data_IF_935645772477
#
_entry.id   IF_935645772477
#
_cell.length_a   1.000
_cell.length_b   1.000
_cell.length_c   1.000
_cell.angle_alpha   90.00
_cell.angle_beta   90.00
_cell.angle_gamma   90.00
#
_symmetry.space_group_name_H-M   'P 1'
#
loop_
_entity.id
_entity.type
_entity.pdbx_description
1 polymer ?
#
# COMPACT_ATOMS: atom_id res chain seq x y z
N UNK A 1 -2.32 -33.03 -27.37
CA UNK A 1 -3.01 -31.78 -26.97
C UNK A 1 -3.13 -32.34 -25.35
N UNK A 2 -2.07 -31.10 -24.37
CA UNK A 2 -1.95 -31.32 -23.42
C UNK A 2 -2.35 -30.25 -22.65
N UNK A 3 -3.19 -30.19 -21.15
CA UNK A 3 -4.26 -29.20 -20.71
C UNK A 3 -3.18 -28.42 -19.36
N UNK A 4 -2.48 -27.70 -20.15
CA UNK A 4 -1.48 -26.78 -19.37
C UNK A 4 -1.69 -25.13 -19.45
N UNK A 5 -3.54 -24.62 -20.20
CA UNK A 5 -3.49 -23.07 -20.13
C UNK A 5 -4.71 -22.97 -19.43
N UNK A 6 -5.09 -23.49 -18.92
CA UNK A 6 -6.54 -22.98 -17.90
C UNK A 6 -6.01 -23.04 -16.33
N UNK A 7 -4.79 -23.25 -15.73
CA UNK A 7 -4.60 -22.75 -14.54
C UNK A 7 -4.16 -21.23 -13.77
N UNK A 8 -3.93 -20.40 -15.14
CA UNK A 8 -2.73 -19.11 -15.02
C UNK A 8 -3.67 -17.89 -15.13
N UNK A 9 -5.17 -17.94 -15.08
CA UNK A 9 -6.24 -16.81 -16.05
C UNK A 9 -7.04 -16.71 -14.59
N UNK A 10 -7.06 -17.49 -13.46
CA UNK A 10 -8.06 -17.13 -12.12
C UNK A 10 -8.00 -16.08 -11.55
N UNK A 11 -6.40 -15.53 -11.71
CA UNK A 11 -5.75 -14.17 -10.85
C UNK A 11 -5.83 -12.51 -10.96
N UNK A 12 -6.23 -12.65 -12.21
CA UNK A 12 -6.73 -11.37 -13.19
C UNK A 12 -7.89 -10.96 -13.52
N UNK A 13 -9.07 -11.71 -12.87
CA UNK A 13 -10.52 -11.10 -12.86
C UNK A 13 -10.49 -9.64 -12.26
N UNK A 14 -10.64 -8.66 -12.97
CA UNK A 14 -10.86 -7.01 -12.33
C UNK A 14 -11.62 -6.98 -11.36
N UNK A 15 -11.61 -6.78 -10.37
CA UNK A 15 -12.70 -5.96 -9.11
C UNK A 15 -12.80 -7.19 -8.20
N UNK A 16 -12.14 -8.30 -8.24
CA UNK A 16 -12.54 -9.27 -7.24
C UNK A 16 -11.49 -9.11 -6.05
N UNK A 17 -11.91 -8.78 -4.39
CA UNK A 17 -11.07 -8.50 -3.23
C UNK A 17 -10.19 -9.47 -3.38
N UNK A 18 -8.85 -9.52 -3.30
CA UNK A 18 -8.05 -10.22 -2.83
C UNK A 18 -7.87 -11.24 -1.23
N UNK A 19 -7.53 -12.13 -1.20
CA UNK A 19 -8.32 -12.86 0.13
C UNK A 19 -6.94 -13.76 0.62
N UNK A 20 -6.88 -14.21 2.13
CA UNK A 20 -5.83 -15.50 2.20
C UNK A 20 -5.70 -16.31 1.64
N UNK A 21 -4.91 -16.61 1.51
CA UNK A 21 -4.63 -18.09 0.66
C UNK A 21 -4.48 -17.74 -1.38
N UNK A 22 -4.27 -16.51 -1.76
CA UNK A 22 -4.56 -15.52 -3.12
C UNK A 22 -3.04 -15.34 -3.14
N UNK A 23 -2.25 -16.07 -4.18
CA UNK A 23 -1.26 -15.69 -4.77
C UNK A 23 -0.95 -13.98 -5.35
N UNK A 24 -0.24 -13.27 -4.95
CA UNK A 24 0.01 -11.82 -5.56
C UNK A 24 0.69 -12.20 -6.80
N UNK A 25 0.05 -10.94 -7.68
CA UNK A 25 0.39 -11.12 -9.11
C UNK A 25 1.75 -10.32 -9.57
N UNK A 26 2.42 -9.91 -10.23
CA UNK A 26 3.42 -9.30 -10.82
C UNK A 26 2.84 -8.05 -11.00
N UNK A 27 3.33 -7.32 -9.67
CA UNK A 27 3.45 -5.23 -10.11
C UNK A 27 4.54 -4.88 -10.84
N UNK A 28 4.48 -4.35 -11.51
CA UNK A 28 5.61 -3.46 -12.63
C UNK A 28 5.26 -1.92 -12.34
N UNK A 29 6.33 -0.92 -11.83
CA UNK A 29 5.68 0.54 -11.55
C UNK A 29 6.65 1.34 -11.39
N UNK A 30 6.99 2.04 -11.80
CA UNK A 30 7.75 3.29 -11.91
C UNK A 30 7.93 3.76 -10.07
N UNK A 31 8.99 3.47 -9.69
CA UNK A 31 9.29 3.80 -8.36
C UNK A 31 9.52 5.57 -8.03
N UNK A 32 9.75 5.83 -6.96
CA UNK A 32 9.61 7.78 -7.03
C UNK A 32 11.59 7.75 -6.94
N UNK A 33 12.64 6.75 -7.28
CA UNK A 33 13.73 7.04 -7.30
C UNK A 33 14.05 7.01 -8.85
N UNK A 34 12.97 6.72 -9.50
CA UNK A 34 13.41 6.68 -10.97
C UNK A 34 13.49 5.39 -11.49
N UNK A 35 13.72 4.60 -11.19
CA UNK A 35 13.61 2.84 -11.74
C UNK A 35 12.22 2.05 -11.83
N UNK A 36 12.14 1.22 -12.33
CA UNK A 36 11.34 0.78 -12.63
C UNK A 36 11.03 -0.79 -11.55
N UNK A 37 10.27 -0.57 -10.60
CA UNK A 37 10.43 -1.86 -9.69
C UNK A 37 9.45 -2.75 -10.24
N UNK A 38 9.93 -4.47 -10.16
CA UNK A 38 9.33 -5.41 -10.58
C UNK A 38 9.44 -6.15 -9.00
N UNK A 39 7.86 -6.19 -8.68
CA UNK A 39 7.31 -6.87 -7.13
C UNK A 39 8.03 -8.31 -7.34
N UNK A 40 8.21 -9.44 -8.34
CA UNK A 40 8.96 -10.35 -8.74
C UNK A 40 10.33 -10.58 -8.15
N UNK A 41 10.96 -9.05 -7.83
CA UNK A 41 12.01 -9.56 -7.66
C UNK A 41 12.37 -9.46 -5.92
N UNK A 42 10.93 -9.69 -5.18
CA UNK A 42 10.70 -9.92 -3.79
C UNK A 42 10.35 -11.51 -3.43
N UNK A 43 10.99 -12.35 -4.59
CA UNK A 43 10.34 -13.86 -4.81
C UNK A 43 11.45 -14.28 -3.32
N UNK A 44 10.88 -15.37 -2.43
CA UNK A 44 11.48 -15.83 -1.38
C UNK A 44 11.92 -15.11 -0.30
N UNK A 45 11.21 -13.40 -0.04
CA UNK A 45 11.24 -12.80 0.87
C UNK A 45 10.06 -12.54 1.32
N UNK A 46 9.32 -12.33 2.87
CA UNK A 46 8.09 -11.40 2.90
C UNK A 46 8.11 -10.18 2.93
N UNK A 47 6.79 -9.98 2.60
CA UNK A 47 6.38 -8.27 2.47
C UNK A 47 5.61 -7.88 2.66
N UNK A 48 5.48 -6.60 3.40
CA UNK A 48 3.93 -5.90 3.13
C UNK A 48 3.97 -5.57 1.90
N UNK A 49 2.72 -5.12 1.33
CA UNK A 49 2.25 -4.79 -0.24
C UNK A 49 1.00 -3.66 0.19
N UNK A 50 1.35 -2.67 0.25
CA UNK A 50 0.09 -1.33 1.01
C UNK A 50 -0.23 -0.41 -0.44
N UNK A 51 -1.03 -0.44 -0.36
CA UNK A 51 -2.27 0.31 -1.04
C UNK A 51 -2.95 1.83 -0.45
N UNK A 52 -1.47 2.80 -0.66
CA UNK A 52 -2.12 3.96 -0.30
C UNK A 52 -3.41 4.83 -0.99
N UNK A 53 -3.55 6.04 -0.74
CA UNK A 53 -4.44 6.93 -1.34
C UNK A 53 -3.34 7.65 -2.05
N UNK A 54 -4.07 9.21 -2.07
CA UNK A 54 -3.08 10.24 -2.79
C UNK A 54 -2.13 10.48 -2.19
N UNK A 55 -0.89 11.08 -2.60
CA UNK A 55 0.57 11.89 -2.34
C UNK A 55 0.13 12.20 -1.26
N UNK A 56 -0.59 13.91 -1.26
CA UNK A 56 -0.91 14.53 -0.60
C UNK A 56 -1.41 14.35 0.32
N UNK A 57 -2.31 12.43 0.99
CA UNK A 57 -2.88 12.85 1.88
C UNK A 57 -2.59 12.56 3.71
N UNK A 58 -3.30 13.56 4.12
CA UNK A 58 -2.75 13.69 5.28
C UNK A 58 -2.73 12.43 6.52
N UNK A 59 -3.22 11.49 6.32
CA UNK A 59 -3.28 10.31 6.76
C UNK A 59 -2.44 8.95 6.34
N UNK A 60 -2.19 9.21 4.79
CA UNK A 60 -1.13 8.85 4.18
C UNK A 60 0.28 8.91 4.72
N UNK A 61 0.05 10.27 4.59
CA UNK A 61 1.96 10.47 5.04
C UNK A 61 1.69 10.57 6.46
N UNK A 62 1.27 10.46 7.69
CA UNK A 62 1.52 10.03 9.22
C UNK A 62 1.78 8.17 8.92
N UNK A 63 0.66 7.76 8.20
CA UNK A 63 1.55 6.34 7.99
C UNK A 63 2.86 6.04 7.08
N UNK A 64 3.02 6.81 6.28
CA UNK A 64 4.18 6.61 5.80
C UNK A 64 5.64 6.79 7.30
N UNK A 65 4.90 8.17 7.74
CA UNK A 65 5.96 8.48 9.02
C UNK A 65 6.20 7.56 9.69
N UNK A 66 5.01 6.77 10.22
CA UNK A 66 4.82 5.54 11.03
C UNK A 66 5.62 4.71 10.75
N UNK A 67 5.70 4.11 9.57
CA UNK A 67 6.35 2.83 9.02
C UNK A 67 7.67 3.32 8.67
N UNK A 68 8.18 4.44 8.00
CA UNK A 68 10.01 4.67 8.43
C UNK A 68 10.27 4.86 9.22
N UNK A 69 9.82 5.82 10.15
CA UNK A 69 10.38 5.73 11.49
C UNK A 69 10.75 4.39 12.53
N UNK A 70 10.05 3.50 11.69
CA UNK A 70 9.85 2.52 12.93
C UNK A 70 10.19 0.99 11.92
N UNK A 71 10.92 1.38 10.50
CA UNK A 71 11.08 0.06 9.51
C UNK A 71 12.32 -1.09 10.16
N UNK A 72 12.84 -0.18 10.58
CA UNK A 72 13.65 -1.07 11.60
C UNK A 72 14.05 -2.40 12.35
N UNK A 73 12.75 -2.17 12.80
CA UNK A 73 12.39 -2.83 14.20
C UNK A 73 11.69 -4.37 12.81
N UNK A 74 11.09 -4.10 11.66
CA UNK A 74 10.86 -5.40 10.86
C UNK A 74 12.06 -6.46 10.51
N UNK A 75 13.31 -5.89 11.21
CA UNK A 75 14.39 -7.00 10.59
C UNK A 75 15.00 -6.81 9.00
N UNK A 76 16.19 -7.30 8.65
CA UNK A 76 16.73 -7.26 7.66
C UNK A 76 15.75 -7.78 6.82
N UNK A 77 15.34 -9.03 6.77
CA UNK A 77 14.99 -9.64 5.42
C UNK A 77 13.08 -9.11 4.69
N UNK A 78 12.49 -8.53 5.74
CA UNK A 78 11.03 -8.36 5.79
C UNK A 78 11.33 -6.69 4.77
N UNK A 79 10.62 -6.33 4.17
CA UNK A 79 10.09 -4.73 3.33
C UNK A 79 8.60 -4.67 2.96
N UNK A 80 8.53 -3.23 3.11
CA UNK A 80 7.23 -2.87 2.35
C UNK A 80 7.26 -1.99 0.90
N UNK A 81 6.30 -2.65 0.27
CA UNK A 81 6.22 -1.44 -1.12
C UNK A 81 4.72 -0.79 -0.95
N UNK A 82 5.21 0.44 -0.68
CA UNK A 82 3.98 1.50 -0.79
C UNK A 82 3.87 1.81 -2.43
N UNK A 83 1.78 1.35 -2.26
CA UNK A 83 1.71 2.11 -4.21
C UNK A 83 0.59 3.06 -3.91
N UNK A 84 1.05 3.78 -4.69
CA UNK A 84 0.03 5.40 -4.88
C UNK A 84 -0.99 5.58 -5.62
N UNK A 85 -2.40 5.73 -5.35
CA UNK A 85 -2.89 6.20 -6.54
C UNK A 85 -2.55 8.17 -6.98
N UNK A 86 -1.25 7.77 -7.62
CA UNK A 86 -0.90 9.29 -7.56
C UNK A 86 -0.06 9.14 -9.06
N UNK A 87 0.06 10.42 -9.94
CA UNK A 87 0.89 10.50 -10.34
C UNK A 87 2.75 10.42 -10.09
N UNK A 88 3.80 9.77 -10.80
CA UNK A 88 4.96 9.57 -9.87
C UNK A 88 5.38 11.12 -9.90
N UNK A 89 5.22 12.21 -10.66
CA UNK A 89 5.95 13.82 -10.22
C UNK A 89 5.19 14.09 -8.74
N UNK A 90 3.65 14.03 -8.64
CA UNK A 90 2.77 14.28 -7.56
C UNK A 90 3.46 13.57 -6.05
N UNK A 91 4.27 12.19 -6.36
CA UNK A 91 4.67 11.30 -5.63
C UNK A 91 5.81 11.85 -4.97
N UNK A 92 6.03 12.36 -5.77
CA UNK A 92 7.76 12.89 -5.61
C UNK A 92 7.67 14.06 -4.81
N UNK A 93 6.71 15.42 -5.07
CA UNK A 93 6.66 16.45 -4.09
C UNK A 93 6.13 16.07 -3.22
N UNK A 94 5.19 14.96 -2.48
CA UNK A 94 4.91 14.77 -1.66
C UNK A 94 5.32 13.79 -0.80
N UNK A 95 6.07 12.52 -1.45
CA UNK A 95 6.73 11.23 -0.35
C UNK A 95 7.74 11.40 0.27
N UNK A 96 8.86 12.12 -0.60
CA UNK A 96 10.50 12.59 -0.86
C UNK A 96 10.99 12.55 0.63
N UNK A 97 9.92 13.93 0.84
CA UNK A 97 10.47 14.04 2.70
C UNK A 97 10.66 12.85 3.62
N UNK A 98 9.91 11.67 3.32
CA UNK A 98 9.95 10.94 4.06
C UNK A 98 11.04 9.97 3.94
N UNK A 99 12.20 10.36 3.02
CA UNK A 99 13.32 9.46 2.88
C UNK A 99 13.20 7.64 3.42
N UNK A 100 11.71 6.90 2.37
CA UNK A 100 11.19 5.53 2.94
C UNK A 100 12.85 4.43 2.12
N UNK A 101 12.98 3.99 2.93
CA UNK A 101 13.81 2.92 3.17
C UNK A 101 13.32 1.62 1.96
N UNK A 102 12.59 1.84 1.79
CA UNK A 102 11.24 0.99 1.01
C UNK A 102 10.97 1.63 -0.88
N UNK A 103 10.62 0.54 -1.60
CA UNK A 103 10.09 0.84 -2.91
C UNK A 103 8.46 1.64 -1.91
N UNK A 104 8.30 2.86 -3.24
CA UNK A 104 7.14 3.97 -3.16
C UNK A 104 7.07 3.95 -4.68
N UNK A 105 5.89 3.26 -4.75
CA UNK A 105 5.41 2.76 -6.32
C UNK A 105 4.18 3.84 -6.95
N UNK A 106 4.00 4.92 -8.01
CA UNK A 106 2.73 5.23 -8.46
C UNK A 106 2.47 4.42 -9.13
N UNK A 107 1.08 4.38 -9.17
CA UNK A 107 0.20 3.60 -9.98
C UNK A 107 -1.01 4.92 -10.53
N UNK A 108 -0.54 5.72 -11.55
CA UNK A 108 -1.17 7.03 -12.09
C UNK A 108 -2.55 6.40 -12.43
N UNK A 109 -2.97 5.24 -13.21
CA UNK A 109 -4.10 5.09 -13.81
C UNK A 109 -5.10 3.63 -13.00
N UNK A 110 -4.31 3.69 -11.70
CA UNK A 110 -5.30 2.77 -10.82
C UNK A 110 -5.29 1.22 -11.84
N UNK A 111 -4.42 0.49 -12.03
CA UNK A 111 -4.62 -0.56 -12.91
C UNK A 111 -4.47 -1.61 -11.63
N UNK A 112 -3.30 -1.76 -10.55
CA UNK A 112 -3.82 -2.45 -9.38
C UNK A 112 -4.71 -2.60 -8.48
N UNK A 113 -4.44 -0.84 -8.10
CA UNK A 113 -6.26 -0.69 -7.46
C UNK A 113 -7.71 -1.77 -7.83
N UNK A 114 -7.72 -1.42 -9.33
CA UNK A 114 -9.08 -2.53 -9.73
C UNK A 114 -8.51 -3.87 -9.63
N UNK A 115 -7.08 -4.54 -9.83
CA UNK A 115 -6.72 -5.86 -9.89
C UNK A 115 -7.21 -6.13 -8.14
N UNK A 116 -6.48 -5.67 -7.25
CA UNK A 116 -6.75 -6.14 -5.99
C UNK A 116 -8.24 -5.84 -5.64
N UNK A 117 -8.57 -5.00 -5.89
CA UNK A 117 -10.64 -5.01 -5.87
C UNK A 117 -10.83 -3.99 -4.69
N UNK A 118 -9.99 -2.48 -4.78
CA UNK A 118 -9.50 -1.90 -3.59
C UNK A 118 -10.90 -1.00 -4.40
N UNK A 119 -11.85 -0.78 -3.19
CA UNK A 119 -12.80 -0.01 -3.43
C UNK A 119 -12.81 1.49 -2.75
N UNK A 120 -13.93 1.98 -3.81
CA UNK A 120 -14.00 3.74 -3.75
C UNK A 120 -14.62 4.58 -2.50
N UNK A 121 -15.02 4.62 -1.63
CA UNK A 121 -16.29 5.00 -0.91
C UNK A 121 -15.90 6.18 -0.46
N UNK A 122 -17.17 7.54 -0.88
CA UNK A 122 -17.70 8.60 -0.19
C UNK A 122 -17.77 8.63 1.37
N UNK A 123 -18.90 7.59 1.16
CA UNK A 123 -19.38 6.89 2.62
C UNK A 123 -18.16 7.11 3.74
N UNK A 124 -16.64 6.36 3.22
CA UNK A 124 -15.84 5.93 4.20
C UNK A 124 -15.08 7.27 4.55
N UNK A 125 -14.47 7.85 3.50
CA UNK A 125 -14.29 9.75 3.51
C UNK A 125 -14.69 10.21 4.39
N UNK A 126 -16.16 10.33 4.31
CA UNK A 126 -17.04 11.05 5.45
C UNK A 126 -17.30 10.64 7.00
N UNK A 127 -16.94 9.39 7.17
CA UNK A 127 -17.08 8.50 8.45
C UNK A 127 -15.28 8.65 8.83
N UNK A 128 -14.66 8.94 7.99
CA UNK A 128 -13.01 8.82 8.64
C UNK A 128 -12.87 10.16 9.26
N UNK A 129 -13.11 11.29 8.25
CA UNK A 129 -13.05 12.54 8.21
C UNK A 129 -13.76 12.78 9.66
N UNK A 130 -15.06 12.05 9.59
CA UNK A 130 -15.90 12.86 11.78
C UNK A 130 -14.74 11.60 12.85
N UNK A 131 -14.77 10.60 12.54
CA UNK A 131 -13.81 10.10 13.64
C UNK A 131 -12.77 10.40 13.99
N UNK A 132 -11.68 10.77 12.98
CA UNK A 132 -10.25 10.91 12.72
C UNK A 132 -9.81 12.38 13.23
N UNK A 133 -10.57 13.39 13.47
CA UNK A 133 -10.80 14.84 13.30
C UNK A 133 -9.66 15.15 14.15
N UNK A 134 -9.49 14.42 15.06
CA UNK A 134 -8.34 14.91 16.34
C UNK A 134 -6.71 14.13 15.56
N UNK A 135 -6.69 13.47 14.76
CA UNK A 135 -5.67 12.81 14.00
C UNK A 135 -5.70 13.21 12.88
N UNK A 136 -6.89 14.09 12.00
CA UNK A 136 -6.35 14.97 10.60
C UNK A 136 -5.66 16.23 11.54
N UNK A 137 -6.44 17.06 12.78
CA UNK A 137 -5.90 18.30 12.71
C UNK A 137 -4.53 17.80 13.28
N UNK A 138 -3.64 17.04 14.35
CA UNK A 138 -2.41 16.71 14.60
C UNK A 138 -1.96 16.53 13.13
N UNK A 139 -2.07 15.85 12.11
CA UNK A 139 -1.72 16.14 10.48
C UNK A 139 -1.13 17.16 9.94
N UNK A 140 -2.67 17.88 10.03
CA UNK A 140 -2.47 19.47 9.47
C UNK A 140 -1.62 20.35 10.18
N UNK A 141 -1.60 20.30 11.67
CA UNK A 141 -1.32 21.39 12.07
C UNK A 141 -0.01 21.52 12.71
N UNK A 142 0.16 20.23 13.27
CA UNK A 142 1.53 19.37 14.37
C UNK A 142 2.28 18.69 13.34
N UNK A 143 2.26 18.35 12.21
CA UNK A 143 3.31 17.54 10.98
C UNK A 143 3.16 18.57 9.50
N UNK A 144 2.26 19.65 9.57
CA UNK A 144 2.19 20.55 8.04
C UNK A 144 1.47 19.67 7.18
N UNK A 145 1.09 18.82 6.77
CA UNK A 145 0.55 17.39 5.62
C UNK A 145 -0.58 18.21 5.66
N UNK A 146 -0.51 19.31 4.33
CA UNK A 146 -1.67 20.09 4.17
C UNK A 146 -2.05 19.04 2.75
N UNK A 147 -2.95 18.93 2.34
CA UNK A 147 -3.67 18.40 0.86
C UNK A 147 -3.69 18.97 -0.25
N UNK A 148 -2.19 19.59 -0.66
CA UNK A 148 -2.72 20.96 -1.74
C UNK A 148 -1.98 19.95 -2.66
N UNK A 149 -2.25 20.25 -4.27
CA UNK A 149 -2.19 20.08 -5.40
C UNK A 149 -2.87 18.31 -5.28
N UNK A 150 -3.85 17.99 -5.14
CA UNK A 150 -4.67 16.82 -4.73
C UNK A 150 -4.77 16.10 -6.58
N UNK A 151 -3.86 15.10 -6.72
CA UNK A 151 -3.66 14.41 -8.19
C UNK A 151 -4.19 12.99 -7.69
N UNK A 152 -4.95 12.27 -8.06
CA UNK A 152 -5.37 11.15 -7.79
C UNK A 152 -7.21 10.81 -7.27
N UNK A 153 -7.64 9.89 -6.72
CA UNK A 153 -8.72 9.65 -6.11
C UNK A 153 -8.73 10.09 -4.61
N UNK A 154 -9.51 10.77 -4.21
CA UNK A 154 -10.25 11.28 -2.81
C UNK A 154 -10.78 10.61 -2.08
N UNK A 155 -11.46 9.10 -3.22
CA UNK A 155 -12.24 8.67 -2.16
C UNK A 155 -11.72 6.78 -2.70
N UNK A 156 -10.39 6.48 -2.83
CA UNK A 156 -9.74 5.20 -2.77
C UNK A 156 -9.44 5.15 -1.24
N UNK A 157 -10.18 3.76 -1.06
CA UNK A 157 -9.66 3.29 0.49
C UNK A 157 -8.22 2.35 0.45
N UNK A 158 -7.84 2.74 1.39
CA UNK A 158 -6.39 2.03 1.96
C UNK A 158 -6.40 0.51 2.09
N UNK A 159 -5.70 -0.29 1.34
CA UNK A 159 -6.18 -1.76 1.84
C UNK A 159 -4.34 -2.33 1.95
N UNK A 160 -3.86 -3.23 2.63
CA UNK A 160 -2.37 -3.75 3.06
C UNK A 160 -2.81 -5.21 3.40
N UNK A 161 -1.44 -5.98 2.46
CA UNK A 161 -1.60 -7.12 2.39
C UNK A 161 0.05 -7.73 3.08
N UNK A 162 -0.26 -8.80 4.03
CA UNK A 162 0.75 -9.59 4.44
C UNK A 162 0.88 -10.36 3.39
N UNK A 163 2.63 -10.35 2.76
CA UNK A 163 2.39 -11.49 1.60
C UNK A 163 3.90 -12.39 2.26
N UNK A 164 3.92 -13.97 1.97
CA UNK A 164 4.81 -14.80 2.51
C UNK A 164 6.09 -14.85 1.73
N UNK A 165 6.78 -15.72 1.76
CA UNK A 165 8.20 -16.34 0.67
C UNK A 165 7.78 -16.85 -0.58
N UNK A 166 6.79 -17.21 -0.38
CA UNK A 166 5.95 -17.47 -1.45
C UNK A 166 5.21 -16.98 -2.22
N UNK A 167 4.50 -15.58 -2.15
CA UNK A 167 4.08 -14.69 -2.72
C UNK A 167 2.71 -14.77 -2.28
N UNK A 168 2.00 -15.75 -1.20
CA UNK A 168 0.73 -16.06 -0.88
C UNK A 168 0.54 -14.47 0.52
N UNK A 169 -0.89 -14.57 -0.29
CA UNK A 169 -1.47 -13.26 1.32
C UNK A 169 -1.55 -14.17 2.22
N UNK A 170 -0.99 -14.01 3.33
CA UNK A 170 -1.33 -14.31 4.74
C UNK A 170 -2.32 -13.64 5.41
N UNK A 171 -2.68 -12.54 5.33
CA UNK A 171 -3.24 -11.41 6.12
C UNK A 171 -3.74 -10.31 4.83
N UNK A 172 -5.19 -9.84 4.61
CA UNK A 172 -5.57 -8.99 4.00
C UNK A 172 -6.64 -7.99 4.63
N UNK A 173 -6.19 -6.92 4.55
CA UNK A 173 -6.41 -5.61 5.17
C UNK A 173 -7.46 -4.73 4.37
N UNK A 174 -8.90 -4.63 3.63
CA UNK A 174 -9.55 -3.57 3.10
C UNK A 174 -10.05 -2.69 4.17
N UNK A 175 -9.40 -1.41 4.30
CA UNK A 175 -9.72 0.05 4.87
C UNK A 175 -10.85 0.21 4.68
N UNK A 176 -12.02 0.63 6.14
CA UNK A 176 -13.20 0.96 6.04
C UNK A 176 -13.18 2.91 5.70
N UNK A 177 -11.82 3.55 5.91
CA UNK A 177 -11.86 5.12 6.02
C UNK A 177 -10.56 5.23 5.59
N UNK A 178 -10.12 6.33 5.61
CA UNK A 178 -8.61 6.70 5.24
C UNK A 178 -7.70 6.73 5.94
N UNK A 179 -7.82 6.31 7.03
CA UNK A 179 -6.50 5.90 8.07
C UNK A 179 -6.53 4.60 8.41
N UNK A 180 -7.76 3.21 8.21
CA UNK A 180 -7.71 2.52 8.51
C UNK A 180 -6.90 1.25 7.93
N UNK A 181 -5.67 1.46 8.24
CA UNK A 181 -4.59 0.46 7.81
C UNK A 181 -4.12 -0.43 8.81
N UNK A 182 -3.97 -1.65 8.60
CA UNK A 182 -3.19 -2.82 9.52
C UNK A 182 -2.03 -2.11 10.46
N UNK A 183 -2.62 -2.22 11.99
CA UNK A 183 -1.65 -2.09 12.95
C UNK A 183 -0.09 -2.05 12.54
N UNK A 184 0.98 -1.43 13.20
CA UNK A 184 1.84 -1.60 13.11
C UNK A 184 2.47 -2.70 13.72
N UNK A 185 2.31 -3.53 14.58
CA UNK A 185 2.70 -4.36 15.68
C UNK A 185 2.07 -5.57 14.89
N UNK A 186 1.26 -5.72 14.32
CA UNK A 186 0.68 -6.94 13.90
C UNK A 186 1.68 -7.26 12.26
N UNK A 187 2.09 -6.34 11.36
CA UNK A 187 3.05 -6.07 10.83
C UNK A 187 4.21 -6.70 11.27
N UNK A 188 4.96 -6.29 12.60
CA UNK A 188 6.10 -6.61 13.10
C UNK A 188 6.27 -7.88 13.21
N UNK A 189 5.07 -8.37 14.01
CA UNK A 189 4.66 -9.84 14.42
C UNK A 189 4.94 -11.00 13.28
N UNK A 190 4.15 -10.36 11.90
CA UNK A 190 4.54 -11.17 11.05
C UNK A 190 5.86 -10.96 10.35
N UNK A 191 6.16 -9.77 10.53
CA UNK A 191 7.66 -10.12 10.52
C UNK A 191 8.95 -10.93 11.02
N UNK A 192 8.50 -11.15 12.20
CA UNK A 192 9.17 -12.21 13.24
C UNK A 192 8.91 -13.76 13.04
N UNK A 193 8.04 -13.93 12.50
CA UNK A 193 7.68 -15.01 12.37
C UNK A 193 8.09 -15.35 11.11
N UNK A 194 8.84 -15.12 10.03
CA UNK A 194 9.16 -14.81 9.19
C UNK A 194 11.05 -14.56 9.02
N UNK A 195 11.86 -14.98 10.33
CA UNK A 195 13.11 -14.82 10.38
C UNK A 195 13.66 -15.13 9.42
N UNK A 196 15.21 -14.61 9.16
CA UNK A 196 16.06 -15.20 8.21
C UNK A 196 16.29 -16.69 8.04
#
# INVERSE_FOLDING_TARGET
MTPQSATQNLSLRPGMKKRVGDKVGNIRLNAMDGSVFDLFSLRGRPYMLSFFRFASCPFCNLRMHELVSRFGELGERFTVVAVFDSPLDNLREHAERHHAPFPVLADERGIYYRQYGIERSVAGVMKGMILRMPTLLHALFGKGYVPLKIKGSMTTMPADFLVDERGVIQLAHYGKDEGDHLPFEAIKQFAERHPA
#
